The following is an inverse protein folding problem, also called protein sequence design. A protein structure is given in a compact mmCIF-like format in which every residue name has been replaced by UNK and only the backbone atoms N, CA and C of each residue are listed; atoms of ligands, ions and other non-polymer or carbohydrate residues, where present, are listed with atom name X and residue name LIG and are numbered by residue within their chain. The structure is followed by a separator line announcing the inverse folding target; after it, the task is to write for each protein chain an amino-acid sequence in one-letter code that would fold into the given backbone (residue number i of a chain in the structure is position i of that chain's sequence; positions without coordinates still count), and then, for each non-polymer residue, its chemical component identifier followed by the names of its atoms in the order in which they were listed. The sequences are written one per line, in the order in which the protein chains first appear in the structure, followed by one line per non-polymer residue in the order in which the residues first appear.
data_IF_176758323072
#
_entry.id   IF_176758323072
#
_cell.length_a   1.000
_cell.length_b   1.000
_cell.length_c   1.000
_cell.angle_alpha   90.00
_cell.angle_beta   90.00
_cell.angle_gamma   90.00
#
_symmetry.space_group_name_H-M   'P 1'
#
loop_
_entity.id
_entity.type
_entity.pdbx_description
1 polymer ?
#
# COMPACT_ATOMS: atom_id res chain seq x y z
N UNK A 1 18.26 -34.75 18.27
CA UNK A 1 17.02 -33.66 17.62
C UNK A 1 17.16 -33.22 16.30
N UNK A 2 15.62 -33.52 15.73
CA UNK A 2 15.67 -33.44 14.15
C UNK A 2 15.30 -32.13 13.80
N UNK A 3 15.71 -31.52 12.46
CA UNK A 3 16.29 -30.78 11.80
C UNK A 3 14.63 -30.48 10.57
N UNK A 4 13.96 -29.68 11.23
CA UNK A 4 12.58 -29.33 10.36
C UNK A 4 12.84 -28.40 9.41
N UNK A 5 13.03 -28.47 8.33
CA UNK A 5 12.55 -28.20 7.14
C UNK A 5 11.41 -26.97 7.44
N UNK A 6 12.05 -26.05 6.57
CA UNK A 6 10.74 -24.57 6.63
C UNK A 6 9.80 -25.16 5.16
N UNK A 7 8.98 -24.97 5.03
CA UNK A 7 7.77 -25.11 3.38
C UNK A 7 8.20 -23.65 2.76
N UNK A 8 8.19 -23.72 1.85
CA UNK A 8 8.55 -22.31 0.88
C UNK A 8 7.31 -22.45 0.30
N UNK A 9 6.08 -21.55 0.58
CA UNK A 9 5.18 -21.34 -0.33
C UNK A 9 5.67 -21.08 -1.69
N UNK A 10 5.40 -21.34 -2.76
CA UNK A 10 5.23 -20.91 -4.47
C UNK A 10 4.35 -20.06 -5.00
N UNK A 11 4.69 -19.12 -5.27
CA UNK A 11 3.61 -18.17 -5.98
C UNK A 11 3.00 -18.31 -7.00
N UNK A 12 1.20 -18.04 -6.56
CA UNK A 12 0.52 -18.74 -7.29
C UNK A 12 0.41 -18.05 -8.72
N UNK A 13 0.43 -19.21 -10.12
CA UNK A 13 0.35 -18.45 -10.94
C UNK A 13 -0.89 -18.27 -11.56
N UNK A 14 -0.75 -16.69 -12.39
CA UNK A 14 -1.77 -15.67 -12.49
C UNK A 14 -2.95 -16.43 -13.46
N UNK A 15 -4.29 -16.82 -12.63
CA UNK A 15 -4.50 -17.34 -13.79
C UNK A 15 -5.53 -15.92 -14.98
N UNK A 16 -5.52 -16.15 -16.12
CA UNK A 16 -5.93 -15.17 -16.91
C UNK A 16 -7.21 -15.71 -17.09
N UNK A 17 -7.96 -14.37 -15.96
CA UNK A 17 -9.71 -14.19 -16.51
C UNK A 17 -9.73 -13.65 -18.00
N UNK A 18 -10.89 -14.69 -18.22
CA UNK A 18 -11.56 -13.77 -19.45
C UNK A 18 -12.73 -12.65 -18.82
N UNK A 19 -12.57 -11.60 -19.19
CA UNK A 19 -13.53 -10.53 -18.51
C UNK A 19 -14.86 -10.20 -19.58
N UNK A 20 -15.76 -10.54 -19.39
CA UNK A 20 -17.47 -10.50 -20.49
C UNK A 20 -17.36 -9.25 -20.93
N UNK A 21 -17.52 -8.82 -22.18
CA UNK A 21 -17.68 -7.28 -21.85
C UNK A 21 -19.35 -6.95 -21.97
N UNK A 22 -19.59 -5.67 -21.11
CA UNK A 22 -20.80 -5.44 -21.28
C UNK A 22 -20.73 -5.08 -22.30
N UNK A 23 -22.09 -5.18 -23.16
CA UNK A 23 -22.72 -4.35 -24.42
C UNK A 23 -24.02 -3.39 -23.58
N UNK A 24 -23.90 -2.25 -24.32
CA UNK A 24 -25.27 -1.36 -24.44
C UNK A 24 -24.98 -0.12 -23.23
N UNK A 25 -25.44 0.55 -23.48
CA UNK A 25 -25.10 1.94 -22.25
C UNK A 25 -25.71 1.39 -21.10
N UNK A 26 -26.77 0.84 -20.52
CA UNK A 26 -27.39 0.78 -19.88
C UNK A 26 -27.04 -0.44 -18.44
N UNK A 27 -26.41 -1.21 -19.34
CA UNK A 27 -25.70 -2.16 -18.52
C UNK A 27 -24.52 -1.30 -18.02
N UNK A 28 -23.79 -1.08 -18.68
CA UNK A 28 -22.47 -0.14 -18.08
C UNK A 28 -22.98 0.21 -17.14
N UNK A 29 -23.69 1.92 -17.21
CA UNK A 29 -24.06 2.24 -15.91
C UNK A 29 -24.47 1.20 -14.89
N UNK A 30 -25.71 0.64 -14.88
CA UNK A 30 -25.17 -0.27 -14.01
C UNK A 30 -24.76 -0.67 -13.45
N UNK A 31 -23.44 -1.48 -14.29
CA UNK A 31 -22.26 -1.88 -13.36
C UNK A 31 -21.40 -1.07 -12.50
N UNK A 32 -21.34 0.01 -12.96
CA UNK A 32 -20.76 1.72 -12.42
C UNK A 32 -21.05 1.90 -11.66
N UNK A 33 -22.65 1.93 -11.04
CA UNK A 33 -23.49 2.24 -9.98
C UNK A 33 -23.14 1.09 -8.74
N UNK A 34 -23.20 -0.45 -9.75
CA UNK A 34 -22.51 -1.25 -8.64
C UNK A 34 -21.25 -1.29 -8.14
N UNK A 35 -20.38 -0.92 -8.67
CA UNK A 35 -19.16 -0.99 -8.18
C UNK A 35 -18.45 0.35 -6.89
N UNK A 36 -19.53 1.59 -7.46
CA UNK A 36 -19.22 2.42 -6.82
C UNK A 36 -19.85 2.25 -5.31
N UNK A 37 -20.91 1.48 -5.01
CA UNK A 37 -21.68 1.08 -3.67
C UNK A 37 -20.92 0.20 -3.26
N UNK A 38 -20.35 -0.84 -3.88
CA UNK A 38 -19.61 -2.36 -3.17
C UNK A 38 -18.50 -1.96 -2.71
N UNK A 39 -17.95 -1.11 -3.71
CA UNK A 39 -16.40 -0.30 -2.90
C UNK A 39 -16.30 0.30 -1.68
N UNK A 40 -17.22 1.66 -1.90
CA UNK A 40 -18.13 1.55 -0.43
C UNK A 40 -18.52 0.97 0.79
N UNK A 41 -18.88 0.26 0.46
CA UNK A 41 -19.46 -1.08 1.80
C UNK A 41 -18.10 -1.94 1.88
N UNK A 42 -17.44 -2.05 1.00
CA UNK A 42 -16.40 -2.80 1.29
C UNK A 42 -15.26 -1.99 1.81
N UNK A 43 -14.74 -1.03 2.24
CA UNK A 43 -14.29 -0.31 2.26
C UNK A 43 -15.17 0.30 3.89
N UNK A 44 -16.02 0.24 4.55
CA UNK A 44 -16.70 0.15 5.46
C UNK A 44 -16.40 -1.02 5.72
N UNK A 45 -16.30 -2.21 5.57
CA UNK A 45 -16.15 -3.44 6.95
C UNK A 45 -15.15 -3.72 7.05
N UNK A 46 -13.64 -3.24 5.66
CA UNK A 46 -12.78 -3.59 6.53
C UNK A 46 -12.27 -2.58 7.52
N UNK A 47 -13.05 -1.18 7.66
CA UNK A 47 -12.21 -0.16 8.76
C UNK A 47 -13.16 -0.41 10.00
N UNK A 48 -14.53 -1.19 9.59
CA UNK A 48 -14.81 -2.03 10.70
C UNK A 48 -14.49 -3.14 11.47
N UNK A 49 -14.00 -3.85 10.73
CA UNK A 49 -13.04 -4.79 11.21
C UNK A 49 -11.22 -4.27 11.95
N UNK A 50 -10.91 -3.64 11.09
CA UNK A 50 -9.73 -2.55 11.59
C UNK A 50 -10.15 -2.29 13.18
N UNK A 51 -11.12 -1.27 13.26
CA UNK A 51 -11.18 -0.84 14.50
C UNK A 51 -11.16 -2.00 15.59
N UNK A 52 -12.18 -3.30 15.19
CA UNK A 52 -12.52 -4.35 16.33
C UNK A 52 -10.97 -5.08 16.46
N UNK A 53 -10.21 -5.12 15.42
CA UNK A 53 -8.81 -5.71 15.90
C UNK A 53 -8.23 -4.83 16.10
N UNK A 54 -8.54 -3.72 16.48
CA UNK A 54 -7.62 -2.51 17.72
C UNK A 54 -8.19 -3.06 18.84
N UNK A 55 -9.03 -2.86 19.03
CA UNK A 55 -9.78 -3.36 20.19
C UNK A 55 -9.49 -4.67 21.38
N UNK A 56 -9.84 -5.58 19.89
CA UNK A 56 -8.89 -6.52 20.47
C UNK A 56 -7.64 -6.81 21.05
N UNK A 57 -6.37 -6.14 20.27
CA UNK A 57 -5.21 -5.49 20.43
C UNK A 57 -4.79 -5.40 21.79
N UNK A 58 -6.04 -4.60 22.26
CA UNK A 58 -5.86 -3.60 23.55
C UNK A 58 -5.60 -3.89 24.38
N UNK A 59 -6.80 -5.13 24.09
CA UNK A 59 -7.59 -5.93 25.49
C UNK A 59 -6.25 -7.16 25.79
N UNK A 60 -6.36 -7.58 24.57
CA UNK A 60 -5.75 -9.25 24.36
C UNK A 60 -4.27 -9.39 24.16
N UNK A 61 -3.67 -8.09 23.91
CA UNK A 61 -2.07 -7.81 23.20
C UNK A 61 -1.62 -9.00 21.83
N UNK A 62 -3.07 -9.61 21.37
CA UNK A 62 -2.76 -10.23 20.34
C UNK A 62 -2.78 -9.31 18.84
N UNK A 63 -1.50 -9.79 18.24
CA UNK A 63 -1.31 -8.99 17.09
C UNK A 63 -1.69 -9.95 16.02
N UNK A 64 -1.97 -11.28 15.89
CA UNK A 64 -1.98 -11.95 14.34
C UNK A 64 -3.23 -11.76 14.15
N UNK A 65 -4.01 -11.35 14.28
CA UNK A 65 -5.36 -10.51 13.66
C UNK A 65 -5.19 -8.95 12.83
N UNK A 66 -4.50 -8.64 12.98
CA UNK A 66 -3.52 -7.75 12.65
C UNK A 66 -3.08 -8.54 11.03
N UNK A 67 -2.30 -9.18 11.41
CA UNK A 67 -1.33 -9.18 9.97
C UNK A 67 -2.65 -10.30 9.48
N UNK A 68 -3.49 -11.39 9.92
CA UNK A 68 -4.64 -11.87 9.02
C UNK A 68 -5.49 -10.41 8.48
N UNK A 69 -5.93 -9.74 8.99
CA UNK A 69 -6.59 -8.59 8.01
C UNK A 69 -5.70 -8.35 6.96
N UNK A 70 -4.73 -7.63 6.94
CA UNK A 70 -3.63 -7.23 6.08
C UNK A 70 -3.93 -8.27 5.01
N UNK A 71 -3.73 -9.43 5.54
CA UNK A 71 -3.77 -10.77 4.56
C UNK A 71 -5.05 -10.75 3.74
N UNK A 72 -6.15 -10.80 4.64
CA UNK A 72 -7.54 -10.77 3.77
C UNK A 72 -7.52 -9.43 2.83
N UNK A 73 -7.07 -8.65 2.69
CA UNK A 73 -7.43 -7.25 2.07
C UNK A 73 -6.96 -7.59 0.65
N UNK A 74 -7.64 -7.26 -0.15
CA UNK A 74 -7.42 -6.90 -1.62
C UNK A 74 -6.25 -6.29 -1.70
N UNK A 75 -5.60 -6.05 -3.17
CA UNK A 75 -4.47 -5.52 -3.51
C UNK A 75 -4.83 -3.77 -3.85
N UNK A 76 -6.17 -3.60 -4.11
CA UNK A 76 -6.94 -2.76 -4.39
C UNK A 76 -7.27 -1.88 -2.77
N UNK A 77 -7.14 -1.99 -2.29
CA UNK A 77 -6.71 -1.74 -0.34
C UNK A 77 -5.82 -0.65 -0.33
N UNK A 78 -5.49 0.49 0.37
CA UNK A 78 -4.39 1.26 1.10
C UNK A 78 -3.91 0.29 2.19
N UNK A 79 -3.39 -1.39 1.78
CA UNK A 79 -2.66 -1.53 2.74
C UNK A 79 -1.46 -1.01 3.25
N UNK A 80 -0.78 -0.29 2.66
CA UNK A 80 0.02 0.97 3.62
C UNK A 80 -0.92 1.90 4.62
N UNK A 81 -1.31 2.73 4.12
CA UNK A 81 -2.82 3.69 4.84
C UNK A 81 -3.06 3.02 6.17
N UNK A 82 -3.58 1.54 5.85
CA UNK A 82 -3.79 0.85 6.85
C UNK A 82 -2.95 0.22 7.94
N UNK A 83 -2.03 -0.21 7.79
CA UNK A 83 -0.46 -0.20 8.45
C UNK A 83 -0.36 1.35 9.01
N UNK A 84 0.39 2.24 8.34
CA UNK A 84 -0.04 3.23 9.26
C UNK A 84 -0.44 4.04 10.23
N UNK A 85 -2.21 3.39 9.96
CA UNK A 85 -3.23 3.76 10.61
C UNK A 85 -3.24 3.02 12.52
N UNK A 86 -2.89 1.52 11.76
CA UNK A 86 -2.78 0.92 13.14
C UNK A 86 -1.65 1.65 13.96
N UNK A 87 -0.63 1.52 13.14
CA UNK A 87 0.79 2.08 13.87
C UNK A 87 0.51 3.66 14.35
N UNK A 88 -0.35 4.38 13.96
CA UNK A 88 -1.09 6.07 14.65
C UNK A 88 -2.11 5.34 15.84
N UNK A 89 -3.00 4.55 15.51
CA UNK A 89 -4.21 4.54 16.90
C UNK A 89 -3.88 3.14 17.56
N UNK A 90 -2.81 2.26 17.39
CA UNK A 90 -2.92 1.47 18.03
C UNK A 90 -1.41 0.84 18.98
N UNK A 91 -1.57 0.05 19.67
CA UNK A 91 0.18 -0.42 20.78
C UNK A 91 1.11 -1.15 19.48
N UNK A 92 0.77 -1.42 17.80
CA UNK A 92 2.02 -2.06 17.17
C UNK A 92 2.51 -1.37 16.54
N UNK A 93 3.77 -1.86 16.13
CA UNK A 93 4.79 -1.19 15.05
C UNK A 93 4.59 -2.55 13.74
N UNK A 94 4.69 -2.32 12.47
CA UNK A 94 4.21 -2.52 11.18
C UNK A 94 5.99 -2.18 10.42
N UNK A 95 6.77 -2.92 10.08
CA UNK A 95 7.89 -2.87 9.08
C UNK A 95 7.79 -3.99 8.45
N UNK A 96 7.37 -3.55 6.93
CA UNK A 96 7.24 -4.19 6.00
C UNK A 96 5.85 -5.21 6.35
N UNK A 97 6.17 -6.53 6.50
CA UNK A 97 4.92 -7.31 6.44
C UNK A 97 5.06 -8.00 7.76
N UNK A 98 5.82 -7.85 8.70
CA UNK A 98 6.38 -8.10 10.12
C UNK A 98 5.70 -6.87 11.05
N UNK A 99 4.38 -7.52 12.15
CA UNK A 99 3.70 -7.02 12.95
C UNK A 99 4.70 -6.84 14.79
N UNK A 100 4.59 -6.12 15.09
CA UNK A 100 5.32 -6.44 16.21
C UNK A 100 4.32 -5.80 17.42
N UNK A 101 4.31 -6.12 18.87
CA UNK A 101 3.71 -5.59 19.98
C UNK A 101 4.30 -4.60 20.51
N UNK A 102 3.90 -3.49 20.59
CA UNK A 102 4.38 -2.37 21.36
C UNK A 102 4.01 -2.14 23.20
N UNK A 103 4.74 -2.80 24.21
CA UNK A 103 3.76 -2.76 25.21
C UNK A 103 4.12 -1.58 25.74
N UNK A 104 2.90 -1.03 26.25
CA UNK A 104 3.11 0.60 27.25
C UNK A 104 2.82 1.54 26.15
N UNK A 105 2.45 1.53 25.03
CA UNK A 105 1.57 2.28 24.17
C UNK A 105 0.28 2.49 24.01
N UNK A 106 -0.53 3.67 24.22
CA UNK A 106 -1.39 3.38 24.29
C UNK A 106 -2.37 2.94 23.00
N UNK A 107 -3.83 2.48 23.21
CA UNK A 107 -4.62 2.72 21.88
C UNK A 107 -5.51 3.84 22.07
N UNK A 108 -5.83 4.28 21.12
CA UNK A 108 -7.24 5.04 20.97
C UNK A 108 -7.97 4.52 20.09
N UNK A 109 -8.83 3.88 20.02
CA UNK A 109 -10.10 2.88 19.55
C UNK A 109 -11.31 4.04 19.45
N UNK A 110 -11.30 5.15 20.03
CA UNK A 110 -12.22 6.20 19.53
C UNK A 110 -11.80 7.30 18.25
N UNK A 111 -10.49 7.62 18.83
CA UNK A 111 -9.77 8.05 17.55
C UNK A 111 -10.01 7.51 15.99
N UNK A 112 -9.18 6.41 16.09
CA UNK A 112 -9.62 5.29 15.25
C UNK A 112 -11.30 4.95 14.64
N UNK A 113 -12.12 5.36 15.26
CA UNK A 113 -13.43 4.78 14.60
C UNK A 113 -13.57 6.41 13.84
N UNK A 114 -12.95 7.59 14.39
CA UNK A 114 -13.24 8.71 14.10
C UNK A 114 -12.50 9.18 12.57
N UNK A 115 -11.26 8.55 12.62
CA UNK A 115 -10.60 9.03 11.24
C UNK A 115 -10.17 7.41 10.23
N UNK A 116 -10.99 7.21 9.64
CA UNK A 116 -11.10 5.63 8.74
C UNK A 116 -9.77 5.88 8.06
N UNK A 117 -9.15 4.99 7.67
CA UNK A 117 -7.91 4.78 7.38
C UNK A 117 -7.83 5.00 5.91
N UNK A 118 -8.99 5.07 5.13
CA UNK A 118 -8.75 5.62 3.91
C UNK A 118 -9.02 7.42 3.78
N UNK A 119 -8.90 7.90 4.49
CA UNK A 119 -8.65 9.19 4.93
C UNK A 119 -7.51 9.72 5.78
N UNK A 120 -6.70 8.31 6.38
CA UNK A 120 -6.01 8.61 6.95
C UNK A 120 -4.32 9.42 5.87
N UNK A 121 -3.72 10.37 6.07
CA UNK A 121 -3.21 11.04 5.53
C UNK A 121 -1.74 11.11 6.38
N UNK A 122 -1.12 10.13 6.98
CA UNK A 122 0.32 10.72 8.17
C UNK A 122 0.70 11.49 7.18
N UNK A 123 1.74 12.08 8.03
CA UNK A 123 2.95 13.53 7.83
C UNK A 123 3.67 12.58 6.98
N UNK A 124 4.28 12.50 5.80
CA UNK A 124 5.35 11.44 5.48
C UNK A 124 6.80 11.60 6.16
N UNK A 125 7.05 10.61 7.11
CA UNK A 125 8.47 10.41 7.77
C UNK A 125 9.58 11.67 6.82
N UNK A 126 9.60 12.52 7.28
CA UNK A 126 11.12 13.82 6.38
C UNK A 126 12.28 12.16 6.24
N UNK A 127 12.29 11.82 4.63
CA UNK A 127 13.40 10.91 4.72
C UNK A 127 14.77 12.38 3.87
N UNK A 128 15.53 11.91 4.13
CA UNK A 128 16.61 12.98 3.95
C UNK A 128 16.81 12.65 2.46
N UNK A 129 16.85 13.81 1.62
CA UNK A 129 16.81 13.59 -0.18
C UNK A 129 18.17 13.14 -0.33
N UNK A 130 18.28 11.43 -0.87
CA UNK A 130 19.18 11.06 -1.66
C UNK A 130 19.25 11.98 -3.00
N UNK A 131 19.74 12.64 -3.02
CA UNK A 131 20.07 13.32 -4.19
C UNK A 131 20.45 12.82 -5.60
N UNK A 132 21.35 11.56 -5.63
CA UNK A 132 21.62 10.73 -6.49
C UNK A 132 20.45 9.75 -7.20
N UNK A 133 20.08 9.15 -5.84
CA UNK A 133 18.56 8.76 -6.19
C UNK A 133 17.30 9.10 -7.22
N UNK A 134 17.25 10.48 -6.64
CA UNK A 134 16.40 11.70 -6.72
C UNK A 134 16.81 11.62 -8.51
N UNK A 135 18.15 12.23 -9.17
CA UNK A 135 18.68 12.29 -10.31
C UNK A 135 18.20 10.85 -11.30
N UNK A 136 18.50 9.81 -10.64
CA UNK A 136 18.09 8.73 -11.51
C UNK A 136 16.74 8.51 -11.73
N UNK A 137 15.84 8.41 -10.62
CA UNK A 137 14.66 8.69 -11.32
C UNK A 137 14.10 9.53 -12.28
N UNK A 138 14.70 10.78 -12.25
CA UNK A 138 14.52 11.99 -13.50
C UNK A 138 14.87 11.08 -14.27
N UNK A 139 16.10 10.78 -14.77
CA UNK A 139 16.94 10.01 -15.75
C UNK A 139 15.95 9.41 -16.46
N UNK A 140 15.38 8.17 -15.28
CA UNK A 140 14.34 7.09 -15.58
C UNK A 140 13.31 7.67 -16.29
N UNK A 141 12.48 8.61 -15.57
CA UNK A 141 11.09 9.11 -16.43
C UNK A 141 11.58 9.76 -17.69
N UNK A 142 12.34 10.18 -18.10
CA UNK A 142 12.57 10.94 -19.22
C UNK A 142 13.13 10.15 -19.83
N UNK A 143 13.42 9.11 -19.77
CA UNK A 143 13.62 7.90 -20.94
C UNK A 143 12.74 7.06 -21.32
N UNK A 144 11.61 7.14 -20.43
CA UNK A 144 10.27 6.59 -20.57
C UNK A 144 9.29 7.42 -21.36
N UNK A 145 9.55 8.80 -21.09
CA UNK A 145 8.43 9.85 -21.54
C UNK A 145 9.09 9.40 -23.36
N UNK A 146 10.34 9.47 -23.89
CA UNK A 146 10.70 9.13 -25.34
C UNK A 146 10.61 8.21 -25.49
N UNK A 147 10.39 6.80 -25.05
CA UNK A 147 10.02 5.71 -25.47
C UNK A 147 8.55 5.74 -25.48
N UNK A 148 7.37 6.59 -25.02
CA UNK A 148 5.48 6.55 -24.81
C UNK A 148 5.49 7.54 -26.26
N UNK A 149 6.07 8.63 -26.32
CA UNK A 149 5.71 9.70 -26.42
C UNK A 149 6.19 9.94 -27.97
N UNK A 150 7.50 8.44 -28.07
CA UNK A 150 8.41 9.06 -29.79
C UNK A 150 9.09 9.69 -30.47
N UNK A 151 9.20 10.47 -29.07
CA UNK A 151 10.16 11.86 -29.26
C UNK A 151 11.85 11.22 -28.92
N UNK A 152 12.06 10.46 -29.56
CA UNK A 152 13.11 9.68 -29.28
C UNK A 152 14.08 10.88 -29.27
N UNK A 153 15.43 10.67 -28.23
CA UNK A 153 16.28 12.29 -28.33
C UNK A 153 15.79 13.60 -27.84
N UNK A 154 14.58 14.14 -27.50
CA UNK A 154 14.25 15.55 -27.23
C UNK A 154 14.72 15.60 -25.80
N UNK A 155 14.93 14.73 -24.74
CA UNK A 155 15.26 14.66 -23.35
C UNK A 155 17.00 14.03 -23.16
N UNK A 156 17.57 13.20 -24.24
CA UNK A 156 19.06 13.05 -24.10
C UNK A 156 19.78 14.08 -23.88
N UNK A 157 20.07 15.52 -24.16
CA UNK A 157 21.23 16.36 -23.82
C UNK A 157 20.78 16.59 -22.28
N UNK A 158 19.37 16.70 -21.53
CA UNK A 158 18.82 16.98 -20.33
C UNK A 158 19.62 16.14 -19.33
N UNK A 159 19.03 14.53 -19.71
CA UNK A 159 19.71 13.45 -19.34
C UNK A 159 21.28 12.81 -19.00
N UNK A 160 21.94 13.71 -20.03
CA UNK A 160 23.18 14.15 -20.22
C UNK A 160 23.82 14.91 -18.88
N UNK A 161 22.89 16.06 -18.97
CA UNK A 161 23.55 17.18 -18.20
C UNK A 161 22.80 16.74 -15.99
N UNK A 162 22.07 15.85 -16.48
CA UNK A 162 21.64 15.33 -14.79
C UNK A 162 22.29 14.49 -14.45
N UNK A 163 22.94 13.63 -15.26
CA UNK A 163 24.08 12.40 -14.90
C UNK A 163 25.24 12.60 -14.38
N UNK A 164 25.99 14.35 -15.40
CA UNK A 164 26.73 15.12 -14.77
C UNK A 164 26.73 15.73 -13.67
N UNK A 165 25.24 16.28 -12.89
CA UNK A 165 24.84 16.33 -11.52
C UNK A 165 25.16 15.48 -10.74
N UNK A 166 25.00 14.20 -10.79
CA UNK A 166 25.48 13.07 -9.83
C UNK A 166 26.28 13.41 -8.84
N UNK A 167 26.04 13.73 -7.64
CA UNK A 167 27.06 13.76 -6.71
C UNK A 167 28.16 12.37 -6.89
N UNK A 168 29.19 12.24 -6.03
CA UNK A 168 29.91 11.15 -5.84
C UNK A 168 29.75 10.61 -4.66
N UNK A 169 29.49 8.99 -5.10
CA UNK A 169 28.55 8.52 -3.60
C UNK A 169 29.55 8.88 -2.60
N UNK A 170 28.85 9.34 -1.41
CA UNK A 170 29.93 9.66 0.01
C UNK A 170 29.68 8.09 0.56
#
# INVERSE_FOLDING_TARGET
MTKTAKATTAPATPVVATVKLLVGEKAIKAALVSIHRRGQTLQQDIHQAACSVLDHVAKHSDIRLVTELLVACPDMTRKNALKDWFVAFGPVMIDGDEVTFVKGKACDVKGAMLEPFWMFSPEPVYVPVDVAALLDKIIKKLAKDEKETGATGKHTALMHSLAKLKPATV
#
